data_IF_924062790548
#
_entry.id   IF_924062790548
#
_cell.length_a   1.000
_cell.length_b   1.000
_cell.length_c   1.000
_cell.angle_alpha   90.00
_cell.angle_beta   90.00
_cell.angle_gamma   90.00
#
_symmetry.space_group_name_H-M   'P 1'
#
loop_
_entity.id
_entity.type
_entity.pdbx_description
1 polymer ?
#
# COMPACT_ATOMS: atom_id res chain seq x y z
N UNK A 1 4.27 43.15 1.25
CA UNK A 1 3.45 42.05 1.43
C UNK A 1 4.88 40.94 2.49
N UNK A 2 4.54 40.66 3.75
CA UNK A 2 5.57 39.09 4.39
C UNK A 2 4.74 38.05 4.03
N UNK A 3 5.89 37.07 3.31
CA UNK A 3 6.06 35.85 3.41
C UNK A 3 6.87 34.99 4.10
N UNK A 4 6.38 33.63 4.19
CA UNK A 4 6.83 32.54 4.84
C UNK A 4 8.67 32.33 4.28
N UNK A 5 9.98 32.32 4.89
CA UNK A 5 10.67 32.23 3.93
C UNK A 5 10.81 30.85 3.74
N UNK A 6 11.69 30.43 2.44
CA UNK A 6 12.02 29.55 2.38
C UNK A 6 12.95 28.74 3.32
N UNK A 7 13.44 28.49 4.43
CA UNK A 7 14.19 27.64 5.11
C UNK A 7 13.02 27.10 6.34
N UNK A 8 11.75 27.96 6.70
CA UNK A 8 10.87 27.59 7.22
C UNK A 8 10.20 26.37 6.26
N UNK A 9 9.65 26.17 5.33
CA UNK A 9 9.47 25.47 3.80
C UNK A 9 9.90 24.12 4.14
N UNK A 10 11.09 24.31 4.65
CA UNK A 10 12.41 23.27 4.03
C UNK A 10 12.39 22.43 5.56
N UNK A 11 11.77 22.96 7.16
CA UNK A 11 11.93 22.56 8.27
C UNK A 11 10.59 21.37 7.87
N UNK A 12 9.40 22.10 7.50
CA UNK A 12 8.52 21.63 7.11
C UNK A 12 8.28 20.38 6.42
N UNK A 13 8.97 20.29 5.53
CA UNK A 13 9.29 19.08 4.04
C UNK A 13 9.67 18.37 5.26
N UNK A 14 11.38 18.62 6.03
CA UNK A 14 11.48 17.72 6.83
C UNK A 14 11.21 17.17 7.97
N UNK A 15 10.14 18.09 8.71
CA UNK A 15 9.18 17.12 9.69
C UNK A 15 8.12 16.08 9.01
N UNK A 16 7.57 16.20 7.97
CA UNK A 16 6.66 15.49 7.35
C UNK A 16 7.56 14.38 6.77
N UNK A 17 8.60 13.76 6.70
CA UNK A 17 9.27 13.13 5.86
C UNK A 17 9.80 12.28 6.89
N UNK A 18 9.89 12.37 8.22
CA UNK A 18 10.11 11.83 9.26
C UNK A 18 8.85 11.43 9.64
N UNK A 19 8.13 11.95 9.70
CA UNK A 19 6.53 11.47 10.23
C UNK A 19 6.20 10.23 9.42
N UNK A 20 6.17 10.60 8.03
CA UNK A 20 6.14 9.47 7.08
C UNK A 20 6.53 7.96 7.30
N UNK A 21 7.60 8.47 7.70
CA UNK A 21 8.91 7.61 7.88
C UNK A 21 8.50 6.70 9.41
N UNK A 22 8.16 7.10 10.08
CA UNK A 22 7.62 6.39 11.34
C UNK A 22 6.57 5.86 11.36
N UNK A 23 5.62 6.44 10.13
CA UNK A 23 4.28 5.54 10.02
C UNK A 23 4.58 4.81 8.90
N UNK A 24 5.85 4.40 8.42
CA UNK A 24 5.74 3.36 7.01
C UNK A 24 6.47 2.18 8.52
N UNK A 25 7.31 2.89 9.69
CA UNK A 25 7.54 1.31 10.37
C UNK A 25 6.84 1.11 11.22
N UNK A 26 6.08 1.55 11.41
CA UNK A 26 5.02 0.96 12.11
C UNK A 26 4.02 0.36 11.64
N UNK A 27 3.49 0.54 10.44
CA UNK A 27 3.18 0.00 9.42
C UNK A 27 3.55 -1.55 9.30
N UNK A 28 4.79 -1.47 8.59
CA UNK A 28 5.59 -2.60 8.61
C UNK A 28 5.13 -3.51 9.63
N UNK A 29 5.76 -2.74 11.14
CA UNK A 29 5.81 -3.83 12.03
C UNK A 29 4.75 -4.54 12.43
N UNK A 30 3.14 -3.69 12.50
CA UNK A 30 2.37 -4.03 12.59
C UNK A 30 1.32 -5.08 11.28
N UNK A 31 1.99 -5.00 10.11
CA UNK A 31 1.85 -5.97 9.43
C UNK A 31 2.79 -7.45 9.71
N UNK A 32 3.61 -7.18 9.71
CA UNK A 32 4.85 -8.21 9.81
C UNK A 32 4.00 -8.64 11.41
N UNK A 33 2.96 -8.49 12.13
CA UNK A 33 2.56 -9.24 13.07
C UNK A 33 1.31 -10.08 13.19
N UNK A 34 0.67 -9.35 11.92
CA UNK A 34 -0.36 -9.87 10.91
C UNK A 34 -0.17 -11.23 10.64
N UNK A 35 -0.99 -11.91 10.48
CA UNK A 35 -1.27 -13.59 10.05
C UNK A 35 -0.91 -13.50 8.48
N UNK A 36 -0.64 -12.56 7.54
CA UNK A 36 -0.09 -12.54 6.22
C UNK A 36 0.69 -13.12 6.17
N UNK A 37 1.07 -13.75 4.90
CA UNK A 37 2.53 -14.26 4.59
C UNK A 37 3.01 -13.10 3.99
N UNK A 38 4.32 -12.72 3.97
CA UNK A 38 4.56 -11.18 3.67
C UNK A 38 6.51 -12.12 3.22
N UNK A 39 6.30 -11.45 1.93
CA UNK A 39 7.88 -11.29 1.34
C UNK A 39 8.50 -10.16 1.40
N UNK A 40 9.59 -9.86 1.85
CA UNK A 40 10.76 -8.71 2.26
C UNK A 40 12.20 -9.52 1.39
N UNK A 41 12.89 -8.13 0.61
CA UNK A 41 13.11 -7.14 0.98
C UNK A 41 13.76 -6.33 -0.81
N UNK A 42 13.20 -5.10 -1.24
CA UNK A 42 13.65 -4.18 -1.76
C UNK A 42 15.01 -3.83 -0.94
N UNK A 43 15.92 -3.77 -1.82
CA UNK A 43 17.30 -3.32 -1.19
C UNK A 43 17.92 -2.77 0.18
N UNK A 44 16.47 -1.47 0.69
CA UNK A 44 16.44 -0.19 1.28
C UNK A 44 15.62 -0.48 2.18
N UNK A 45 14.60 -1.60 2.32
CA UNK A 45 13.91 -2.47 3.66
C UNK A 45 12.25 -1.20 3.34
N UNK A 46 12.04 -0.45 2.28
CA UNK A 46 10.84 0.11 1.60
C UNK A 46 9.92 -0.36 0.85
N UNK A 47 9.98 -1.32 0.57
CA UNK A 47 8.93 -2.40 0.02
C UNK A 47 8.63 -3.39 0.30
N UNK A 48 7.53 -4.18 0.52
CA UNK A 48 7.00 -5.08 0.94
C UNK A 48 6.03 -5.64 -0.18
N UNK A 49 5.98 -7.10 0.04
CA UNK A 49 4.71 -7.85 -0.94
C UNK A 49 4.58 -8.65 0.09
N UNK A 50 2.73 -8.55 -0.07
CA UNK A 50 1.73 -9.38 0.85
C UNK A 50 1.65 -10.37 -0.81
N UNK A 51 1.66 -11.71 -0.14
CA UNK A 51 1.66 -12.77 -1.25
C UNK A 51 0.18 -13.30 -0.87
N UNK A 52 -0.82 -13.80 -2.38
CA UNK A 52 -1.97 -13.76 -2.46
C UNK A 52 -2.01 -15.23 -2.33
N UNK A 53 -2.03 -15.99 -1.62
CA UNK A 53 -2.18 -17.44 -1.00
C UNK A 53 -2.99 -17.86 -2.88
N UNK A 54 -2.06 -18.95 -3.45
CA UNK A 54 -2.69 -20.06 -4.42
C UNK A 54 -2.42 -18.86 -6.28
N UNK A 55 -1.67 -17.78 -6.05
CA UNK A 55 -1.47 -17.03 -7.02
C UNK A 55 0.29 -17.60 -6.85
N UNK A 56 1.00 -18.06 -7.93
CA UNK A 56 2.41 -18.44 -8.12
C UNK A 56 3.10 -16.69 -8.48
N UNK A 57 2.34 -15.55 -8.88
CA UNK A 57 2.89 -14.87 -9.60
C UNK A 57 2.08 -13.29 -9.02
N UNK A 58 1.03 -13.38 -8.31
CA UNK A 58 0.34 -12.48 -7.62
C UNK A 58 0.68 -12.02 -6.72
N UNK A 59 1.30 -10.88 -6.12
CA UNK A 59 1.21 -10.12 -5.13
C UNK A 59 0.55 -9.02 -4.41
N UNK A 60 0.49 -8.43 -3.72
CA UNK A 60 -0.10 -7.16 -3.08
C UNK A 60 1.76 -6.28 -2.85
N UNK A 61 1.88 -5.42 -3.66
CA UNK A 61 3.12 -4.72 -3.10
C UNK A 61 2.60 -3.60 -2.37
N UNK A 62 3.50 -3.22 -1.32
CA UNK A 62 3.25 -1.97 -0.65
C UNK A 62 4.93 -1.22 -0.62
N UNK A 63 4.77 -0.11 -0.98
CA UNK A 63 6.33 0.57 -0.89
C UNK A 63 5.93 2.19 -0.09
N UNK A 64 7.56 2.60 0.46
CA UNK A 64 7.15 3.83 1.45
C UNK A 64 7.14 4.89 0.32
N UNK A 65 6.22 5.98 0.54
CA UNK A 65 5.95 6.34 -0.65
C UNK A 65 5.89 8.45 0.41
N UNK A 66 6.93 8.64 0.58
CA UNK A 66 6.52 10.22 1.20
C UNK A 66 6.37 11.26 0.37
N UNK A 67 4.89 11.64 0.43
CA UNK A 67 4.56 12.59 -0.35
C UNK A 67 4.64 14.26 0.66
N UNK A 68 4.54 15.46 0.01
CA UNK A 68 3.87 16.89 0.72
C UNK A 68 2.61 16.60 1.33
N UNK A 69 1.68 16.02 0.79
CA UNK A 69 0.43 15.77 0.96
C UNK A 69 0.24 14.63 2.19
N UNK A 70 1.53 14.75 2.64
CA UNK A 70 1.32 13.52 4.15
C UNK A 70 1.25 11.82 3.45
N UNK A 71 1.40 11.66 2.12
CA UNK A 71 0.80 10.42 2.21
C UNK A 71 2.67 9.57 2.50
N UNK A 72 2.36 7.78 3.26
CA UNK A 72 3.67 7.72 4.16
C UNK A 72 3.37 6.19 3.18
N UNK A 73 2.56 5.59 2.69
CA UNK A 73 3.03 4.27 1.65
C UNK A 73 1.97 4.62 0.54
N UNK A 74 2.52 3.42 -0.65
CA UNK A 74 1.28 3.13 -1.62
C UNK A 74 1.13 1.37 -1.57
N UNK A 75 -0.11 1.08 -1.95
CA UNK A 75 -0.26 -0.48 -2.02
C UNK A 75 -0.74 -0.53 -4.06
N UNK A 76 -0.05 -1.23 -4.37
CA UNK A 76 -0.33 -1.84 -5.69
C UNK A 76 -0.66 -3.20 -5.73
N UNK A 77 -1.21 -3.59 -6.61
CA UNK A 77 -1.78 -5.17 -6.94
C UNK A 77 -1.01 -5.41 -8.44
N UNK A 78 -0.01 -6.75 -8.13
CA UNK A 78 0.60 -7.09 -8.68
C UNK A 78 -0.03 -8.44 -9.85
N UNK A 79 -0.25 -8.40 -11.10
CA UNK A 79 -0.57 -9.77 -11.81
C UNK A 79 -1.73 -10.44 -12.07
N UNK A 80 -2.64 -10.35 -10.75
CA UNK A 80 -3.66 -10.85 -10.38
C UNK A 80 -4.73 -10.39 -11.17
N UNK A 81 -5.45 -10.67 -12.26
CA UNK A 81 -5.92 -10.40 -13.02
C UNK A 81 -7.60 -10.65 -12.69
N UNK A 82 -8.66 -9.96 -12.57
CA UNK A 82 -10.05 -10.18 -11.66
C UNK A 82 -10.74 -10.75 -13.12
N UNK A 83 -11.69 -11.51 -12.97
CA UNK A 83 -12.60 -11.92 -14.10
C UNK A 83 -13.55 -10.62 -14.36
N UNK A 84 -13.84 -9.95 -13.41
CA UNK A 84 -15.14 -8.56 -14.03
C UNK A 84 -13.51 -7.47 -14.47
N UNK A 85 -13.96 -6.87 -15.27
CA UNK A 85 -13.75 -5.32 -15.96
C UNK A 85 -13.74 -4.49 -14.98
N UNK A 86 -15.13 -4.56 -14.47
CA UNK A 86 -14.99 -3.39 -13.40
C UNK A 86 -14.19 -3.75 -12.05
N UNK A 87 -13.54 -4.77 -11.79
CA UNK A 87 -12.82 -4.87 -10.65
C UNK A 87 -11.37 -4.38 -10.69
N UNK A 88 -11.52 -5.13 -12.15
CA UNK A 88 -9.54 -4.69 -12.94
C UNK A 88 -9.98 -3.39 -12.68
N UNK A 89 -10.69 -2.32 -13.29
CA UNK A 89 -10.36 -0.78 -13.12
C UNK A 89 -10.68 -0.54 -11.69
N UNK A 90 -11.02 -0.91 -10.85
CA UNK A 90 -11.24 -0.44 -9.26
C UNK A 90 -10.29 -0.43 -9.32
N UNK A 91 -9.12 -1.54 -9.08
CA UNK A 91 -8.05 -2.02 -8.19
C UNK A 91 -6.88 -1.30 -9.27
N UNK A 92 -6.76 -1.30 -10.67
CA UNK A 92 -6.08 -0.69 -11.92
C UNK A 92 -5.88 0.77 -12.10
N UNK A 93 -7.26 1.08 -11.68
CA UNK A 93 -7.01 3.22 -11.50
C UNK A 93 -6.57 3.62 -10.07
N UNK A 94 -6.13 4.47 -10.19
CA UNK A 94 -5.37 5.20 -9.60
C UNK A 94 -4.86 5.53 -8.73
N UNK A 95 -3.61 5.96 -8.09
CA UNK A 95 -2.75 6.41 -6.88
C UNK A 95 -3.36 5.59 -5.67
N UNK A 96 -2.95 4.58 -5.45
CA UNK A 96 -3.16 4.19 -4.20
C UNK A 96 -2.73 4.71 -2.37
N UNK A 97 -2.29 5.98 -2.96
CA UNK A 97 -1.16 6.48 -1.66
C UNK A 97 -2.45 6.52 -0.71
N UNK A 98 -1.74 6.15 0.42
CA UNK A 98 -2.77 6.53 2.18
C UNK A 98 -1.52 7.43 2.91
N UNK A 99 -2.41 8.43 3.42
CA UNK A 99 -1.87 8.90 4.50
C UNK A 99 -1.78 8.73 6.10
N UNK A 100 -2.79 7.54 6.33
CA UNK A 100 -3.39 6.71 7.89
C UNK A 100 -2.76 5.19 7.41
N UNK A 101 -2.28 4.61 8.69
CA UNK A 101 -2.15 3.55 8.53
C UNK A 101 -3.92 2.46 8.57
N UNK A 102 -4.64 3.10 9.38
CA UNK A 102 -5.55 2.71 8.99
C UNK A 102 -6.39 2.23 7.69
N UNK A 103 -6.41 3.68 6.77
CA UNK A 103 -6.62 3.22 5.42
C UNK A 103 -5.97 2.66 4.48
N UNK A 104 -4.80 2.49 4.45
CA UNK A 104 -3.70 1.36 3.73
C UNK A 104 -4.28 -0.29 3.98
N UNK A 105 -4.45 -0.55 5.12
CA UNK A 105 -5.17 -1.63 6.41
C UNK A 105 -6.40 -2.13 5.40
N UNK A 106 -7.16 -0.85 5.70
CA UNK A 106 -8.87 -1.44 4.73
C UNK A 106 -8.86 -1.37 3.40
N UNK A 107 -7.90 -0.92 2.66
CA UNK A 107 -7.58 -1.36 1.23
C UNK A 107 -6.57 -2.81 1.21
N UNK A 108 -6.17 -3.20 1.85
CA UNK A 108 -5.37 -4.07 1.72
C UNK A 108 -6.31 -5.46 2.23
N UNK A 109 -7.46 -5.26 2.97
CA UNK A 109 -8.27 -6.18 3.20
C UNK A 109 -9.28 -6.64 2.44
N UNK A 110 -9.60 -5.17 1.81
CA UNK A 110 -10.43 -5.08 0.25
C UNK A 110 -10.00 -5.83 -0.44
N UNK A 111 -9.14 -5.74 -1.07
CA UNK A 111 -8.18 -6.39 -2.24
C UNK A 111 -8.30 -7.57 -2.13
N UNK A 112 -7.88 -8.28 -0.57
CA UNK A 112 -7.80 -9.66 -0.47
C UNK A 112 -8.88 -10.37 -0.62
N UNK A 113 -10.36 -9.87 0.27
CA UNK A 113 -11.84 -9.71 0.27
C UNK A 113 -12.30 -9.80 -1.63
N UNK A 114 -11.99 -8.96 -2.02
CA UNK A 114 -12.37 -9.20 -3.80
C UNK A 114 -11.57 -10.33 -4.42
N UNK A 115 -10.64 -10.48 -4.08
CA UNK A 115 -10.20 -11.91 -4.74
C UNK A 115 -10.48 -13.23 -4.31
N UNK A 116 -10.57 -13.04 -2.96
CA UNK A 116 -11.26 -14.10 -2.23
C UNK A 116 -12.88 -13.55 -3.21
N UNK A 117 -13.64 -13.22 -3.30
CA UNK A 117 -14.53 -13.14 -3.83
C UNK A 117 -14.90 -13.79 -5.58
N UNK A 118 -14.07 -12.91 -6.23
CA UNK A 118 -13.57 -13.49 -7.65
C UNK A 118 -13.07 -14.69 -7.86
N UNK A 119 -12.63 -15.56 -7.12
CA UNK A 119 -12.22 -16.50 -7.00
C UNK A 119 -13.37 -17.63 -6.74
N UNK A 120 -14.17 -17.50 -5.89
CA UNK A 120 -15.47 -18.21 -5.72
C UNK A 120 -16.82 -17.84 -6.70
N UNK A 121 -16.45 -16.85 -7.74
CA UNK A 121 -17.32 -17.21 -8.94
C UNK A 121 -16.77 -18.14 -9.58
N UNK A 122 -16.12 -19.27 -9.74
CA UNK A 122 -16.28 -20.69 -10.45
C UNK A 122 -16.56 -21.28 -8.84
N UNK A 123 -18.09 -22.11 -9.61
CA UNK A 123 -18.34 -23.63 -9.25
C UNK A 123 -17.35 -24.38 -9.69
N UNK A 124 -16.72 -25.40 -8.81
CA UNK A 124 -15.64 -26.50 -9.58
C UNK A 124 -15.93 -26.80 -10.88
N UNK A 125 -15.02 -26.54 -11.83
CA UNK A 125 -15.09 -27.64 -12.82
C UNK A 125 -14.24 -28.62 -12.82
#
# INVERSE_FOLDING_TARGET
MKTIQRPTFNKAHTFERKAALEKWNKFVELLESSTLVTKNKGESGKEIFIVIEGEDKADIELYFNPSINGDFAHVELWYYQFKLISMNNKHNKETHNFKSIHQAFRYINELLEDIKWDRKLLPNA
#
